data_IF_680145167772
#
_entry.id   IF_680145167772
#
_cell.length_a   1.000
_cell.length_b   1.000
_cell.length_c   1.000
_cell.angle_alpha   90.00
_cell.angle_beta   90.00
_cell.angle_gamma   90.00
#
_symmetry.space_group_name_H-M   'P 1'
#
loop_
_entity.id
_entity.type
_entity.pdbx_description
1 polymer ?
#
# COMPACT_ATOMS: atom_id res chain seq x y z
N UNK A 1 -16.87 -16.76 5.13
CA UNK A 1 -17.29 -16.87 6.51
C UNK A 1 -16.80 -15.63 7.60
N UNK A 2 -17.50 -15.12 8.40
CA UNK A 2 -17.02 -13.65 9.08
C UNK A 2 -16.66 -14.68 10.37
N UNK A 3 -15.39 -14.62 11.03
CA UNK A 3 -15.20 -14.83 12.72
C UNK A 3 -15.45 -13.47 13.55
N UNK A 4 -16.26 -13.89 14.48
CA UNK A 4 -16.10 -12.46 15.51
C UNK A 4 -15.26 -12.77 16.48
N UNK A 5 -14.25 -11.79 16.94
CA UNK A 5 -13.00 -11.71 18.21
C UNK A 5 -13.96 -11.27 19.49
N UNK A 6 -13.16 -12.33 20.42
CA UNK A 6 -13.89 -11.98 21.63
C UNK A 6 -14.19 -10.29 22.42
N UNK A 7 -13.68 -9.16 21.60
CA UNK A 7 -14.03 -8.00 21.69
C UNK A 7 -15.07 -7.77 20.60
N UNK A 8 -16.28 -8.33 19.89
CA UNK A 8 -17.42 -8.41 19.22
C UNK A 8 -16.60 -7.77 17.67
N UNK A 9 -15.70 -7.88 17.28
CA UNK A 9 -15.11 -7.58 16.34
C UNK A 9 -15.65 -8.44 14.63
N UNK A 10 -15.82 -8.18 13.71
CA UNK A 10 -16.10 -8.34 12.99
C UNK A 10 -14.83 -8.99 12.03
N UNK A 11 -14.22 -9.89 11.83
CA UNK A 11 -12.67 -10.15 11.07
C UNK A 11 -13.48 -11.32 9.68
N UNK A 12 -12.95 -10.48 8.32
CA UNK A 12 -12.85 -10.65 7.31
C UNK A 12 -12.29 -11.11 6.29
N UNK A 13 -11.92 -11.83 5.62
CA UNK A 13 -10.76 -13.18 5.57
C UNK A 13 -10.99 -11.77 4.12
N UNK A 14 -9.74 -11.36 3.55
CA UNK A 14 -9.25 -10.33 3.00
C UNK A 14 -7.55 -10.89 2.09
N UNK A 15 -7.83 -10.28 0.84
CA UNK A 15 -6.16 -10.53 0.43
C UNK A 15 -5.44 -9.86 0.85
N UNK A 16 -3.72 -9.89 1.20
CA UNK A 16 -3.03 -8.97 1.76
C UNK A 16 -2.67 -7.59 0.65
N UNK A 17 -2.83 -8.10 -0.75
CA UNK A 17 -2.31 -7.07 -1.73
C UNK A 17 -3.67 -6.55 -2.24
N UNK A 18 -4.42 -6.30 -1.96
CA UNK A 18 -5.49 -5.64 -2.01
C UNK A 18 -5.42 -4.68 -1.26
N UNK A 19 -4.92 -4.52 -0.02
CA UNK A 19 -4.80 -3.72 0.63
C UNK A 19 -3.47 -2.66 0.95
N UNK A 20 -3.92 -1.35 1.03
CA UNK A 20 -2.93 -0.38 0.80
C UNK A 20 -2.25 -0.19 2.09
N UNK A 21 -0.77 0.19 2.00
CA UNK A 21 -0.21 0.74 3.06
C UNK A 21 -0.38 2.21 3.37
N UNK A 22 -0.43 2.38 4.74
CA UNK A 22 -0.93 4.29 4.67
C UNK A 22 0.51 4.91 4.60
N UNK A 23 2.15 4.29 4.74
CA UNK A 23 3.18 4.65 4.95
C UNK A 23 4.48 4.02 3.47
N UNK A 24 4.72 4.70 2.57
CA UNK A 24 5.37 3.94 1.76
C UNK A 24 6.57 3.43 2.16
N UNK A 25 7.03 3.95 3.50
CA UNK A 25 8.54 3.56 3.87
C UNK A 25 7.77 2.64 5.73
N UNK A 26 8.56 1.96 5.51
CA UNK A 26 7.96 0.82 6.55
C UNK A 26 9.10 0.46 8.19
N UNK A 27 9.39 0.47 8.98
CA UNK A 27 10.19 0.68 9.95
C UNK A 27 10.61 -0.92 10.22
N UNK A 28 11.80 -1.44 10.55
CA UNK A 28 12.16 -2.94 10.34
C UNK A 28 11.58 -3.44 11.80
N UNK A 29 11.38 -2.86 12.72
CA UNK A 29 10.85 -3.46 14.15
C UNK A 29 9.49 -3.02 14.68
N UNK A 30 8.88 -4.12 14.98
CA UNK A 30 7.43 -3.68 15.90
C UNK A 30 7.53 -2.66 17.06
N UNK A 31 6.37 -2.06 16.98
CA UNK A 31 6.48 -0.98 18.13
C UNK A 31 5.82 -2.14 19.42
N UNK A 32 6.92 -1.85 21.02
CA UNK A 32 6.44 -2.16 22.07
C UNK A 32 7.48 -3.71 22.41
N UNK A 33 7.74 -4.71 21.39
CA UNK A 33 8.28 -5.52 21.35
C UNK A 33 10.07 -5.26 20.84
N UNK A 34 9.89 -4.59 20.08
CA UNK A 34 11.29 -4.20 19.13
C UNK A 34 12.26 -5.45 18.67
N UNK A 35 11.15 -6.41 18.45
CA UNK A 35 11.68 -7.42 17.11
C UNK A 35 11.38 -6.60 15.76
N UNK A 36 12.64 -7.76 15.84
CA UNK A 36 12.79 -7.50 13.51
C UNK A 36 11.48 -8.00 13.29
N UNK A 37 11.31 -7.57 11.92
CA UNK A 37 10.00 -8.25 10.80
C UNK A 37 10.34 -9.10 10.48
N UNK A 38 12.11 -9.26 10.19
CA UNK A 38 12.55 -10.15 9.68
C UNK A 38 12.85 -11.75 10.42
N UNK A 39 13.33 -11.08 11.81
CA UNK A 39 13.33 -12.43 12.71
C UNK A 39 11.90 -13.11 12.43
N UNK A 40 10.80 -12.62 12.86
CA UNK A 40 9.38 -12.88 13.35
C UNK A 40 9.04 -13.48 11.64
N UNK A 41 9.41 -13.23 10.78
CA UNK A 41 9.27 -13.88 9.23
C UNK A 41 10.26 -14.95 9.11
N UNK A 42 11.18 -15.53 10.32
CA UNK A 42 12.17 -16.80 9.86
C UNK A 42 11.65 -17.61 10.95
N UNK A 43 11.03 -17.09 12.00
CA UNK A 43 10.44 -17.91 12.85
C UNK A 43 9.05 -18.87 12.32
N UNK A 44 8.79 -17.93 11.54
CA UNK A 44 7.31 -18.58 11.10
C UNK A 44 7.40 -19.54 10.02
N UNK A 45 8.69 -19.49 9.36
CA UNK A 45 9.35 -19.98 8.24
C UNK A 45 9.62 -21.26 9.05
N UNK A 46 10.51 -21.53 9.96
CA UNK A 46 10.98 -22.65 10.80
C UNK A 46 10.19 -23.23 11.51
N UNK A 47 8.63 -22.81 11.84
CA UNK A 47 7.49 -22.98 12.19
C UNK A 47 7.89 -22.98 13.83
N UNK A 48 8.62 -21.98 14.35
CA UNK A 48 8.79 -21.72 15.99
C UNK A 48 7.78 -21.29 16.43
N UNK A 49 6.83 -20.26 15.03
CA UNK A 49 5.82 -19.27 15.28
C UNK A 49 4.69 -19.95 14.33
N UNK A 50 3.32 -19.47 14.71
CA UNK A 50 2.39 -19.89 13.93
C UNK A 50 2.11 -18.75 13.36
N UNK A 51 1.22 -18.69 12.01
CA UNK A 51 1.02 -17.26 11.41
C UNK A 51 -0.33 -16.72 12.15
N UNK A 52 -1.00 -18.25 12.97
CA UNK A 52 -2.10 -17.86 13.95
C UNK A 52 -1.99 -16.62 15.00
N UNK A 53 -0.75 -16.85 15.66
CA UNK A 53 -0.43 -16.12 16.99
C UNK A 53 0.13 -14.85 16.39
N UNK A 54 0.18 -14.33 14.95
CA UNK A 54 0.37 -13.10 14.88
C UNK A 54 -0.93 -12.00 14.97
N UNK A 55 -0.79 -11.43 15.38
CA UNK A 55 -2.34 -10.18 16.05
C UNK A 55 -2.84 -9.72 14.66
N UNK A 56 -3.87 -9.77 14.32
CA UNK A 56 -5.08 -8.98 13.04
C UNK A 56 -4.32 -7.75 12.92
N UNK A 57 -4.82 -7.45 11.60
CA UNK A 57 -4.63 -5.98 11.19
C UNK A 57 -5.89 -5.21 11.50
N UNK A 58 -5.71 -4.23 11.68
CA UNK A 58 -7.01 -3.61 11.45
C UNK A 58 -6.81 -2.52 10.13
N UNK A 59 -7.99 -2.81 9.48
CA UNK A 59 -7.90 -2.44 8.04
C UNK A 59 -8.86 -0.79 8.26
N UNK A 60 -9.11 0.14 7.53
CA UNK A 60 -10.12 1.42 7.13
C UNK A 60 -10.55 1.32 5.69
N UNK A 61 -11.66 0.82 5.78
CA UNK A 61 -12.52 1.08 4.60
C UNK A 61 -13.16 2.27 4.06
N UNK A 62 -12.61 2.80 3.00
CA UNK A 62 -12.89 4.07 1.95
C UNK A 62 -13.14 3.96 0.97
N UNK A 63 -14.59 4.73 0.63
CA UNK A 63 -14.89 5.08 -0.77
C UNK A 63 -14.37 6.20 -0.94
N UNK A 64 -13.14 6.19 -1.99
CA UNK A 64 -13.39 6.90 -3.23
C UNK A 64 -14.16 6.99 -4.36
N UNK A 65 -15.04 8.48 -4.08
CA UNK A 65 -15.66 8.26 -5.55
C UNK A 65 -14.67 8.74 -6.29
N UNK A 66 -14.61 8.41 -7.66
CA UNK A 66 -13.47 8.50 -8.62
C UNK A 66 -13.79 9.95 -8.96
N UNK A 67 -12.39 11.21 -8.41
CA UNK A 67 -12.46 12.23 -8.85
C UNK A 67 -12.96 12.32 -10.08
N UNK A 68 -13.93 13.27 -10.66
CA UNK A 68 -14.19 13.46 -12.42
C UNK A 68 -12.17 13.47 -12.89
N UNK A 69 -11.80 12.78 -14.27
CA UNK A 69 -10.60 12.75 -14.53
C UNK A 69 -10.18 14.14 -14.47
N UNK A 70 -8.91 14.16 -14.00
CA UNK A 70 -8.70 16.10 -13.99
C UNK A 70 -8.55 16.71 -15.66
N UNK A 71 -8.92 17.31 -16.14
CA UNK A 71 -8.93 17.86 -17.07
C UNK A 71 -7.49 18.08 -17.83
N UNK A 72 -7.34 17.86 -18.39
CA UNK A 72 -5.74 17.83 -18.79
C UNK A 72 -5.15 19.29 -18.77
N UNK A 73 -3.82 19.41 -19.11
CA UNK A 73 -2.97 20.31 -19.19
C UNK A 73 -1.89 20.96 -17.93
N UNK A 74 -0.77 21.22 -17.98
CA UNK A 74 -0.09 21.71 -18.79
C UNK A 74 1.58 21.09 -18.23
N UNK A 75 2.13 20.48 -19.34
CA UNK A 75 3.83 20.77 -18.75
C UNK A 75 4.68 21.79 -19.45
N UNK A 76 5.02 22.64 -18.83
CA UNK A 76 6.30 23.36 -19.14
C UNK A 76 6.75 24.00 -20.45
N UNK A 77 6.79 25.30 -20.22
CA UNK A 77 7.42 26.47 -21.69
C UNK A 77 7.55 27.54 -21.05
N UNK A 78 8.93 27.87 -21.05
CA UNK A 78 9.76 29.38 -20.48
C UNK A 78 10.16 29.72 -21.86
N UNK A 79 9.10 31.31 -22.06
CA UNK A 79 10.29 32.23 -23.39
C UNK A 79 9.81 33.55 -22.63
N UNK A 80 10.52 34.20 -23.18
CA UNK A 80 10.85 35.80 -22.84
C UNK A 80 10.47 36.52 -23.50
N UNK A 81 10.31 37.85 -23.15
CA UNK A 81 10.44 39.23 -23.90
C UNK A 81 10.20 39.70 -25.41
N UNK A 82 9.33 41.19 -25.44
CA UNK A 82 9.43 41.81 -26.06
C UNK A 82 8.78 42.21 -27.27
N UNK A 83 7.78 43.02 -27.72
CA UNK A 83 7.22 43.54 -29.29
C UNK A 83 5.81 44.25 -28.82
N UNK A 84 6.24 45.19 -28.68
CA UNK A 84 4.89 46.25 -29.26
C UNK A 84 4.41 46.76 -30.16
N UNK A 85 3.36 46.85 -31.26
CA UNK A 85 2.73 47.62 -32.24
C UNK A 85 1.61 46.84 -32.33
N UNK A 86 0.02 48.40 -33.05
CA UNK A 86 -0.49 48.58 -33.50
C UNK A 86 -0.95 47.45 -34.37
N UNK A 87 -2.22 46.99 -35.40
CA UNK A 87 -3.33 47.09 -35.71
C UNK A 87 -4.15 46.60 -36.66
N UNK A 88 -5.41 47.22 -36.66
CA UNK A 88 -6.99 46.65 -37.68
C UNK A 88 -7.46 45.23 -38.09
N UNK A 89 -8.43 45.45 -38.24
CA UNK A 89 -9.79 44.78 -38.53
C UNK A 89 -9.56 43.40 -39.43
N UNK A 90 -9.79 42.24 -39.04
CA UNK A 90 -10.65 41.65 -40.53
C UNK A 90 -11.73 40.66 -39.94
N UNK A 91 -12.84 40.74 -40.07
CA UNK A 91 -14.26 39.97 -40.40
C UNK A 91 -13.95 38.70 -41.33
N UNK A 92 -13.94 37.13 -40.49
CA UNK A 92 -14.56 36.55 -41.71
C UNK A 92 -14.71 35.27 -41.28
N UNK A 93 -16.17 34.88 -40.75
CA UNK A 93 -16.97 33.71 -41.07
C UNK A 93 -16.74 32.62 -41.45
N UNK A 94 -17.26 31.87 -39.73
CA UNK A 94 -17.15 30.19 -40.39
C UNK A 94 -17.77 29.20 -39.51
N UNK A 95 -18.69 28.93 -39.64
CA UNK A 95 -19.03 26.91 -39.68
C UNK A 95 -19.54 26.64 -38.67
N UNK A 96 -20.98 26.54 -38.56
CA UNK A 96 -21.96 25.82 -37.36
C UNK A 96 -21.16 24.30 -37.10
N UNK A 97 -21.29 24.03 -36.23
CA UNK A 97 -21.46 22.12 -35.53
C UNK A 97 -22.30 22.04 -34.69
N UNK A 98 -23.05 21.20 -34.30
CA UNK A 98 -23.57 20.56 -34.01
C UNK A 98 -23.22 20.58 -31.92
N UNK A 99 -24.60 21.22 -31.20
CA UNK A 99 -24.79 20.97 -30.08
C UNK A 99 -25.04 19.66 -29.62
N UNK A 100 -23.77 18.64 -29.67
CA UNK A 100 -24.30 17.35 -29.19
C UNK A 100 -24.56 17.41 -28.22
N UNK A 101 -25.63 17.20 -27.17
CA UNK A 101 -25.78 16.71 -26.01
C UNK A 101 -25.03 15.63 -25.80
N UNK A 102 -24.27 15.78 -24.51
CA UNK A 102 -23.20 14.85 -24.08
C UNK A 102 -24.18 13.88 -23.43
N UNK A 103 -24.44 12.78 -23.80
CA UNK A 103 -24.68 11.74 -23.13
C UNK A 103 -24.37 11.60 -22.12
N UNK A 104 -25.80 10.91 -20.77
CA UNK A 104 -25.91 10.67 -19.25
C UNK A 104 -24.83 9.84 -19.12
N UNK A 105 -23.36 10.18 -18.97
CA UNK A 105 -22.35 9.30 -18.32
C UNK A 105 -22.52 8.06 -17.29
N UNK A 106 -22.81 7.21 -17.95
CA UNK A 106 -23.08 5.64 -17.28
C UNK A 106 -22.98 5.57 -15.91
N UNK A 107 -24.17 5.71 -15.15
CA UNK A 107 -24.03 4.87 -13.70
C UNK A 107 -22.90 4.42 -13.54
N UNK A 108 -21.86 4.24 -12.98
CA UNK A 108 -20.61 3.78 -13.10
C UNK A 108 -21.28 3.01 -11.53
N UNK A 109 -20.55 1.98 -11.50
CA UNK A 109 -21.08 1.05 -10.65
C UNK A 109 -20.52 1.49 -8.90
N UNK A 110 -21.06 1.23 -7.81
CA UNK A 110 -21.10 1.98 -6.68
C UNK A 110 -19.81 1.60 -6.55
N UNK A 111 -18.31 2.74 -6.35
CA UNK A 111 -17.44 2.91 -6.62
C UNK A 111 -16.75 1.61 -5.11
N UNK A 112 -15.96 0.14 -5.61
CA UNK A 112 -15.50 -0.59 -5.11
C UNK A 112 -14.74 0.27 -3.57
N UNK A 113 -15.18 0.20 -2.32
CA UNK A 113 -13.91 0.34 -1.12
C UNK A 113 -12.98 0.10 -1.58
N UNK A 114 -12.00 0.96 -1.29
CA UNK A 114 -10.64 1.00 -0.83
C UNK A 114 -9.96 0.56 0.61
N UNK A 115 -9.04 -0.13 0.84
CA UNK A 115 -8.88 -1.40 2.19
C UNK A 115 -7.06 -0.39 2.16
N UNK A 116 -7.10 0.21 3.60
CA UNK A 116 -6.05 1.27 4.36
C UNK A 116 -5.23 0.53 5.72
N UNK A 117 -4.23 0.09 5.85
CA UNK A 117 -3.55 -0.47 6.80
C UNK A 117 -3.35 0.47 7.66
N UNK A 118 -3.64 0.07 9.13
CA UNK A 118 -3.47 0.79 10.77
C UNK A 118 -1.73 0.47 10.62
N UNK A 119 -1.83 -1.15 10.43
CA UNK A 119 -0.50 -1.80 10.95
C UNK A 119 0.37 -2.13 10.06
N UNK A 120 0.87 -1.10 9.13
CA UNK A 120 1.63 -1.72 8.02
C UNK A 120 2.79 -2.29 8.17
N UNK A 121 3.37 -2.85 9.42
CA UNK A 121 4.79 -3.90 10.04
C UNK A 121 4.05 -5.23 9.43
N UNK A 122 2.71 -5.30 10.35
CA UNK A 122 2.11 -6.52 9.95
C UNK A 122 1.69 -6.68 8.57
N UNK A 123 1.26 -6.13 7.70
CA UNK A 123 0.62 -6.35 6.39
C UNK A 123 2.31 -6.60 5.57
N UNK A 124 3.43 -5.63 5.64
CA UNK A 124 4.28 -6.22 5.17
C UNK A 124 4.60 -7.84 5.32
N UNK A 125 4.98 -7.73 6.81
CA UNK A 125 4.58 -9.28 7.24
C UNK A 125 4.11 -10.67 6.40
N UNK A 126 2.30 -9.87 6.13
CA UNK A 126 1.50 -11.18 5.64
C UNK A 126 1.53 -11.06 4.40
N UNK A 127 2.04 -9.63 3.36
CA UNK A 127 2.46 -9.41 2.36
C UNK A 127 3.25 -10.49 1.28
N UNK A 128 4.85 -10.52 2.46
CA UNK A 128 5.95 -11.25 2.09
C UNK A 128 5.57 -12.80 2.50
N UNK A 129 4.80 -13.10 3.23
CA UNK A 129 4.22 -14.47 3.42
C UNK A 129 3.63 -14.94 2.58
N UNK A 130 2.47 -14.08 1.62
CA UNK A 130 2.04 -14.63 0.39
C UNK A 130 3.02 -14.62 -0.46
N UNK A 131 3.87 -13.80 -0.59
CA UNK A 131 4.72 -13.66 -1.96
C UNK A 131 5.22 -15.15 -1.78
N UNK A 132 6.03 -15.40 -0.42
CA UNK A 132 6.34 -16.67 -0.60
C UNK A 132 5.43 -18.13 -0.47
N UNK A 133 4.59 -17.56 -0.87
CA UNK A 133 3.26 -18.83 -0.97
C UNK A 133 2.71 -19.71 0.06
N UNK A 134 3.24 -19.02 1.36
CA UNK A 134 2.95 -19.27 2.73
C UNK A 134 1.23 -19.06 3.36
N UNK A 135 0.93 -18.17 2.48
CA UNK A 135 -0.71 -17.83 3.15
C UNK A 135 -1.45 -17.25 1.55
N UNK A 136 -2.64 -17.62 1.66
CA UNK A 136 -3.54 -16.38 0.53
C UNK A 136 -3.96 -15.40 0.81
N UNK A 137 -4.77 -15.87 2.07
CA UNK A 137 -5.70 -14.43 2.37
C UNK A 137 -5.31 -14.48 4.17
N UNK A 138 -5.72 -13.16 4.84
CA UNK A 138 -5.32 -13.17 5.98
C UNK A 138 -6.93 -12.50 6.43
N UNK A 139 -6.80 -12.52 7.89
CA UNK A 139 -8.41 -12.56 8.65
C UNK A 139 -7.39 -10.82 9.33
N UNK A 140 -8.65 -10.04 8.61
CA UNK A 140 -8.44 -8.79 8.89
C UNK A 140 -9.86 -7.96 9.67
N UNK A 141 -9.69 -6.91 10.58
CA UNK A 141 -10.60 -6.07 10.93
C UNK A 141 -11.32 -5.35 10.65
N UNK A 142 -12.03 -4.83 9.34
CA UNK A 142 -12.54 -3.90 8.98
C UNK A 142 -13.33 -3.16 9.83
N UNK A 143 -12.48 -1.37 10.00
CA UNK A 143 -13.54 -0.19 10.23
C UNK A 143 -13.97 0.61 9.28
N UNK A 144 -14.71 1.08 9.52
CA UNK A 144 -15.15 2.61 8.31
C UNK A 144 -14.82 3.68 8.41
N UNK A 145 -14.08 4.50 7.50
CA UNK A 145 -13.55 5.64 7.70
C UNK A 145 -13.95 6.71 8.21
N UNK A 146 -12.86 7.05 9.33
CA UNK A 146 -14.09 8.57 9.88
C UNK A 146 -13.34 9.61 9.22
N UNK A 147 -14.11 10.91 8.88
CA UNK A 147 -14.32 11.48 7.63
C UNK A 147 -12.83 12.42 7.88
N UNK A 148 -11.62 12.77 8.96
CA UNK A 148 -10.69 13.07 8.86
C UNK A 148 -9.49 11.71 7.84
N UNK A 149 -10.02 10.93 8.00
CA UNK A 149 -9.24 9.54 7.46
C UNK A 149 -9.58 9.25 6.25
N UNK A 150 -10.57 9.45 5.64
CA UNK A 150 -10.91 9.97 4.12
C UNK A 150 -10.17 10.56 3.24
N UNK A 151 -10.08 11.77 3.82
CA UNK A 151 -8.88 12.83 3.48
C UNK A 151 -8.02 12.72 3.54
N UNK A 152 -7.37 11.95 4.53
CA UNK A 152 -5.74 11.54 4.81
C UNK A 152 -5.36 10.00 3.81
N UNK A 153 -6.61 9.30 3.63
CA UNK A 153 -5.74 7.50 3.23
C UNK A 153 -6.65 7.59 1.87
N UNK A 154 -5.96 8.30 0.90
CA UNK A 154 -6.54 8.07 -0.75
C UNK A 154 -5.40 7.15 -1.03
N UNK A 155 -6.15 6.71 -2.49
CA UNK A 155 -4.74 6.10 -3.23
C UNK A 155 -3.78 6.93 -3.73
N UNK A 156 -3.59 8.23 -3.81
CA UNK A 156 -2.40 8.73 -4.16
C UNK A 156 -1.35 8.93 -3.20
N UNK A 157 -1.88 8.99 -1.70
CA UNK A 157 -1.42 8.93 -1.06
C UNK A 157 -0.85 7.85 -0.18
N UNK A 158 -1.62 6.87 -0.46
CA UNK A 158 -1.17 5.11 0.20
C UNK A 158 -0.82 4.35 -0.83
N UNK A 159 0.05 3.35 -0.90
CA UNK A 159 1.08 2.77 -1.46
C UNK A 159 0.28 1.00 -1.41
N UNK A 160 0.22 0.10 -2.70
CA UNK A 160 0.53 -1.00 -2.25
C UNK A 160 1.68 -1.88 -1.94
N UNK A 161 2.69 -1.49 -2.47
CA UNK A 161 4.04 -1.57 -2.33
C UNK A 161 4.69 -0.88 -1.47
N UNK A 162 5.22 -1.23 -0.22
CA UNK A 162 6.03 -0.43 0.50
C UNK A 162 7.76 -0.79 0.90
N UNK A 163 8.27 -0.36 1.26
CA UNK A 163 10.12 -0.81 1.28
C UNK A 163 10.13 -0.28 2.84
N UNK A 164 11.31 -1.46 3.60
CA UNK A 164 11.67 -1.26 4.80
C UNK A 164 12.41 -0.23 4.95
N UNK A 165 12.65 0.11 5.70
CA UNK A 165 13.58 1.11 6.08
C UNK A 165 15.16 0.59 6.38
N UNK A 166 16.26 0.97 5.81
CA UNK A 166 17.15 0.63 6.53
C UNK A 166 18.06 -0.77 5.58
N UNK A 167 16.77 -1.74 4.91
CA UNK A 167 17.08 -3.15 3.87
C UNK A 167 18.38 -2.50 2.80
N UNK A 168 19.26 -1.50 3.13
CA UNK A 168 20.44 -1.24 2.19
C UNK A 168 21.46 -1.70 2.41
N UNK A 169 22.10 -2.08 4.00
CA UNK A 169 22.64 -2.08 4.71
C UNK A 169 23.45 -3.71 5.15
N UNK A 170 23.99 -4.27 4.43
CA UNK A 170 24.74 -5.39 4.65
C UNK A 170 24.11 -6.28 5.42
N UNK A 171 23.63 -7.48 4.82
CA UNK A 171 24.14 -9.04 4.85
C UNK A 171 25.19 -9.43 4.23
N UNK A 172 26.71 -9.27 4.76
CA UNK A 172 27.72 -10.02 4.27
C UNK A 172 28.30 -10.26 5.90
N UNK A 173 28.10 -11.52 6.28
CA UNK A 173 28.45 -12.35 7.01
C UNK A 173 28.07 -13.62 7.90
N UNK A 174 28.04 -14.30 6.16
CA UNK A 174 28.00 -15.62 6.05
C UNK A 174 29.93 -16.04 6.74
N UNK A 175 29.85 -16.64 7.71
CA UNK A 175 30.96 -17.73 8.42
C UNK A 175 30.24 -18.63 8.90
N UNK A 176 29.63 -19.87 8.17
CA UNK A 176 29.43 -21.07 8.45
C UNK A 176 30.96 -21.92 8.62
N UNK A 177 30.79 -22.51 9.03
CA UNK A 177 32.65 -23.37 9.58
C UNK A 177 32.56 -24.48 10.41
N UNK A 178 31.71 -25.60 10.16
CA UNK A 178 31.69 -26.36 10.57
C UNK A 178 33.13 -27.36 10.73
N UNK A 179 33.23 -28.01 11.61
CA UNK A 179 33.65 -28.92 12.48
C UNK A 179 34.26 -29.53 12.12
N UNK A 180 35.50 -30.07 13.20
CA UNK A 180 35.93 -31.54 12.92
C UNK A 180 36.96 -31.25 13.97
N UNK A 181 36.80 -32.30 15.42
CA UNK A 181 36.82 -33.53 15.89
C UNK A 181 38.24 -34.12 15.69
N UNK A 182 38.98 -34.96 16.89
CA UNK A 182 40.47 -34.68 17.23
C UNK A 182 40.83 -34.92 19.19
N UNK A 183 39.96 -36.24 19.23
CA UNK A 183 40.95 -36.98 20.52
C UNK A 183 42.27 -36.82 20.73
N UNK A 184 42.73 -36.62 22.09
CA UNK A 184 43.77 -37.17 22.93
C UNK A 184 44.26 -36.65 24.23
N UNK A 185 43.94 -37.26 24.78
CA UNK A 185 45.07 -38.33 26.12
C UNK A 185 45.78 -37.75 26.74
N UNK A 186 46.20 -37.92 28.20
CA UNK A 186 46.60 -38.23 29.08
C UNK A 186 48.34 -37.05 29.22
N UNK A 187 48.52 -36.18 30.10
CA UNK A 187 49.91 -36.78 30.56
C UNK A 187 49.75 -35.85 31.64
#
# INVERSE_FOLDING_TARGET
MSRKTAAGRTLVQMDPDEIYFTHARIRPVFTGCNKRIEETLEEILSGQTKIEDVPYITVIENFETPAPAPAGGSSKGKKGRRGDSDDEEEERGGKRKGRGKAAPAAASAPPAPYYFSLNNRRLYLFKTLKAMGKIDTIAVQVKPALERERTKYTRERCVLRAKIMGAGEKRVGEGEGEEEDGEEEER
#
